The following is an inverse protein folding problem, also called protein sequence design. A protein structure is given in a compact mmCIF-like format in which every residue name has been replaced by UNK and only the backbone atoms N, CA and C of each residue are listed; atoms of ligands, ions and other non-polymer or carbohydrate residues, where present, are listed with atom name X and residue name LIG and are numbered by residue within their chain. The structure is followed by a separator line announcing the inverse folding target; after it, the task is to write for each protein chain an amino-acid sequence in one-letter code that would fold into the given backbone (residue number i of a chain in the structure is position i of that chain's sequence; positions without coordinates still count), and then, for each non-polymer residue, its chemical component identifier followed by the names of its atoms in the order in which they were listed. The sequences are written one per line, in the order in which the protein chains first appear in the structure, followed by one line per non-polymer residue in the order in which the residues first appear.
data_IF_443709638725
#
_entry.id   IF_443709638725
#
_cell.length_a   1.000
_cell.length_b   1.000
_cell.length_c   1.000
_cell.angle_alpha   90.00
_cell.angle_beta   90.00
_cell.angle_gamma   90.00
#
_symmetry.space_group_name_H-M   'P 1'
#
loop_
_entity.id
_entity.type
_entity.pdbx_description
1 polymer ?
#
# COMPACT_ATOMS: atom_id res chain seq x y z
N UNK A 1 -20.80 -32.32 19.74
CA UNK A 1 -21.08 -31.47 20.58
C UNK A 1 -20.09 -30.37 19.86
N UNK A 2 -20.76 -29.11 19.43
CA UNK A 2 -20.05 -28.20 19.22
C UNK A 2 -19.77 -27.01 19.91
N UNK A 3 -18.24 -26.68 19.57
CA UNK A 3 -17.77 -25.84 20.36
C UNK A 3 -17.60 -23.93 19.84
N UNK A 4 -17.59 -22.98 20.05
CA UNK A 4 -17.33 -21.98 19.02
C UNK A 4 -16.65 -21.15 20.56
N UNK A 5 -16.00 -20.58 20.42
CA UNK A 5 -14.96 -19.73 20.57
C UNK A 5 -14.47 -18.08 19.81
N UNK A 6 -14.81 -17.21 20.20
CA UNK A 6 -14.52 -15.81 19.44
C UNK A 6 -13.01 -15.33 19.52
N UNK A 7 -11.91 -15.65 18.87
CA UNK A 7 -10.24 -14.67 18.71
C UNK A 7 -10.79 -13.53 18.53
N UNK A 8 -10.01 -12.49 19.48
CA UNK A 8 -9.93 -11.15 19.04
C UNK A 8 -8.24 -11.18 19.05
N UNK A 9 -7.77 -10.61 17.97
CA UNK A 9 -5.80 -10.30 18.04
C UNK A 9 -5.36 -9.28 18.51
N UNK A 10 -4.35 -9.07 19.39
CA UNK A 10 -4.22 -8.06 20.20
C UNK A 10 -3.23 -7.05 19.77
N UNK A 11 -3.13 -7.26 18.29
CA UNK A 11 -2.33 -6.61 17.52
C UNK A 11 -0.48 -6.62 17.26
N UNK A 12 -0.31 -7.88 17.91
CA UNK A 12 1.28 -7.92 18.05
C UNK A 12 1.79 -8.72 16.93
N UNK A 13 0.82 -9.20 15.99
CA UNK A 13 1.69 -9.43 14.70
C UNK A 13 2.44 -10.78 14.94
N UNK A 14 2.32 -12.01 16.04
CA UNK A 14 3.03 -12.94 16.59
C UNK A 14 1.95 -13.99 15.89
N UNK A 15 2.24 -14.88 15.42
CA UNK A 15 1.24 -16.26 15.06
C UNK A 15 0.62 -17.02 16.83
N UNK A 16 -0.49 -16.41 16.52
CA UNK A 16 -1.47 -16.63 17.51
C UNK A 16 -1.44 -18.39 18.25
N UNK A 17 -1.80 -19.03 19.23
CA UNK A 17 -2.28 -20.06 19.36
C UNK A 17 -3.47 -19.97 20.06
N UNK A 18 -4.32 -21.31 19.75
CA UNK A 18 -5.93 -21.31 20.21
C UNK A 18 -5.84 -22.66 21.01
N UNK A 19 -5.41 -23.12 22.44
CA UNK A 19 -5.34 -23.85 23.15
C UNK A 19 -6.67 -24.37 23.54
N UNK A 20 -7.01 -25.67 23.94
CA UNK A 20 -7.66 -26.56 24.92
C UNK A 20 -6.99 -27.30 25.49
N UNK A 21 -6.90 -27.30 26.95
CA UNK A 21 -5.93 -28.34 27.69
C UNK A 21 -7.09 -29.58 28.06
N UNK A 22 -5.85 -30.48 28.15
CA UNK A 22 -6.14 -32.32 27.92
C UNK A 22 -7.11 -32.02 29.76
N UNK A 23 -8.29 -33.01 29.66
CA UNK A 23 -9.25 -32.48 30.92
C UNK A 23 -9.88 -31.17 31.29
N UNK A 24 -9.89 -30.49 30.55
CA UNK A 24 -10.58 -29.27 30.34
C UNK A 24 -12.11 -29.13 29.98
N UNK A 25 -12.73 -30.50 29.47
CA UNK A 25 -13.53 -30.52 29.65
C UNK A 25 -14.10 -31.86 29.61
N UNK A 26 -15.51 -32.32 29.60
CA UNK A 26 -15.88 -34.05 30.27
C UNK A 26 -16.64 -34.33 29.58
N UNK A 27 -17.37 -35.30 29.09
CA UNK A 27 -18.62 -35.82 28.30
C UNK A 27 -19.29 -36.35 29.84
N UNK A 28 -20.57 -36.57 29.49
CA UNK A 28 -21.82 -36.74 30.57
C UNK A 28 -21.10 -38.02 30.88
N UNK A 29 -20.23 -39.02 31.17
CA UNK A 29 -19.93 -40.13 31.82
C UNK A 29 -18.60 -39.78 32.35
N UNK A 30 -18.38 -38.31 32.69
CA UNK A 30 -17.54 -38.02 33.26
C UNK A 30 -15.87 -38.55 33.06
N UNK A 31 -15.98 -38.85 31.45
CA UNK A 31 -14.57 -38.73 30.97
C UNK A 31 -13.39 -37.53 30.34
N UNK A 32 -12.89 -37.10 30.91
CA UNK A 32 -11.96 -36.40 30.60
C UNK A 32 -11.70 -36.21 28.90
N UNK A 33 -11.94 -35.40 28.26
CA UNK A 33 -11.19 -34.87 26.76
C UNK A 33 -10.21 -34.88 26.67
N UNK A 34 -9.14 -34.75 25.62
CA UNK A 34 -7.96 -34.44 25.14
C UNK A 34 -8.22 -33.41 24.46
N UNK A 35 -7.03 -32.39 24.70
CA UNK A 35 -6.67 -31.03 24.58
C UNK A 35 -6.03 -30.95 23.14
N UNK A 36 -5.99 -29.96 22.48
CA UNK A 36 -5.74 -29.61 21.19
C UNK A 36 -4.79 -28.01 20.46
N UNK A 37 -4.04 -28.21 19.77
CA UNK A 37 -3.92 -26.64 19.93
C UNK A 37 -3.58 -26.36 18.59
N UNK A 38 -4.27 -24.99 18.45
CA UNK A 38 -4.82 -24.67 16.88
C UNK A 38 -3.65 -23.72 16.46
N UNK A 39 -2.21 -23.22 15.79
CA UNK A 39 -1.37 -22.42 16.09
C UNK A 39 -0.96 -22.45 14.39
N UNK A 40 0.38 -21.14 14.16
CA UNK A 40 0.64 -21.21 13.13
C UNK A 40 1.51 -22.50 12.18
N UNK A 41 1.63 -23.72 12.53
CA UNK A 41 1.05 -25.61 11.83
C UNK A 41 0.40 -25.54 11.36
N UNK A 42 -1.29 -24.79 11.60
CA UNK A 42 -2.46 -25.70 11.27
C UNK A 42 -3.14 -24.59 10.15
N UNK A 43 -2.22 -23.64 9.59
CA UNK A 43 -2.02 -22.35 8.44
C UNK A 43 -3.14 -21.06 9.26
N UNK A 44 -2.95 -21.56 10.77
CA UNK A 44 -3.62 -20.10 11.41
C UNK A 44 -2.83 -19.02 11.75
N UNK A 45 -2.54 -17.92 10.70
CA UNK A 45 -2.16 -16.99 10.68
C UNK A 45 -2.92 -15.96 11.04
N UNK A 46 -2.16 -14.59 11.52
CA UNK A 46 -3.02 -13.47 12.00
C UNK A 46 -1.95 -12.72 11.42
N UNK A 47 -2.34 -11.67 10.58
CA UNK A 47 -1.56 -10.27 9.84
C UNK A 47 -1.96 -9.16 10.14
N UNK A 48 -1.77 -8.24 10.78
CA UNK A 48 -1.95 -7.58 11.58
C UNK A 48 -1.14 -6.22 10.60
N UNK A 49 -0.05 -6.51 10.15
CA UNK A 49 1.04 -5.25 9.89
C UNK A 49 0.62 -4.63 8.45
N UNK A 50 0.56 -3.39 8.25
CA UNK A 50 -0.07 -3.05 6.94
C UNK A 50 1.47 -2.54 6.43
N UNK A 51 1.54 -2.51 5.03
CA UNK A 51 2.44 -2.29 4.25
C UNK A 51 3.17 -1.08 4.15
N UNK A 52 4.30 -0.80 4.53
CA UNK A 52 4.74 0.90 4.34
C UNK A 52 5.17 1.41 2.38
N UNK A 53 4.72 2.28 1.96
CA UNK A 53 4.82 2.94 1.27
C UNK A 53 5.78 4.30 1.22
N UNK A 54 6.45 4.71 0.10
CA UNK A 54 6.61 6.20 -0.20
C UNK A 54 6.58 6.92 -1.36
N UNK A 55 6.45 7.79 -1.37
CA UNK A 55 5.95 8.74 -2.68
C UNK A 55 7.14 9.55 -2.45
N UNK A 56 7.99 10.79 -3.57
CA UNK A 56 8.11 11.62 -3.60
C UNK A 56 7.97 12.65 -4.49
N UNK A 57 7.88 14.28 -4.02
CA UNK A 57 7.18 15.00 -4.85
C UNK A 57 8.02 15.37 -6.18
N UNK A 58 7.18 14.93 -7.58
CA UNK A 58 7.42 15.42 -8.92
C UNK A 58 7.63 16.39 -9.24
N UNK A 59 8.88 16.72 -10.56
CA UNK A 59 8.63 18.34 -11.25
C UNK A 59 8.89 17.97 -12.23
N UNK A 60 8.08 18.11 -13.44
CA UNK A 60 8.57 17.62 -15.06
C UNK A 60 7.54 18.61 -16.31
N UNK A 61 8.08 18.38 -16.89
CA UNK A 61 7.51 19.23 -18.44
C UNK A 61 6.97 18.09 -19.45
N UNK A 62 6.78 16.28 -18.55
CA UNK A 62 5.67 15.18 -19.46
C UNK A 62 4.49 15.77 -18.69
N UNK A 63 3.17 16.05 -19.46
CA UNK A 63 1.74 15.49 -19.36
C UNK A 63 1.32 14.73 -18.65
N UNK A 64 2.13 13.05 -19.09
CA UNK A 64 1.65 12.16 -18.55
C UNK A 64 2.43 11.10 -17.65
N UNK A 65 3.69 11.53 -16.71
CA UNK A 65 4.67 11.05 -16.39
C UNK A 65 4.28 9.75 -15.71
N UNK A 66 5.11 8.75 -15.52
CA UNK A 66 5.17 7.76 -14.74
C UNK A 66 5.79 8.05 -13.11
N UNK A 67 5.34 7.74 -12.30
CA UNK A 67 5.13 7.59 -11.01
C UNK A 67 5.84 6.30 -10.42
N UNK A 68 6.48 7.18 -9.60
CA UNK A 68 7.49 5.82 -8.41
C UNK A 68 7.66 5.85 -7.42
N UNK A 69 8.26 4.82 -6.62
CA UNK A 69 8.36 4.99 -4.95
C UNK A 69 8.94 3.94 -4.34
N UNK A 70 8.62 3.53 -3.16
CA UNK A 70 8.92 2.06 -2.52
C UNK A 70 8.14 1.48 -1.64
N UNK A 71 8.18 0.54 -1.41
CA UNK A 71 7.64 -0.62 -0.85
C UNK A 71 7.71 -1.55 -0.47
N UNK A 72 7.54 -1.73 1.10
CA UNK A 72 8.27 -3.06 2.10
C UNK A 72 7.78 -4.54 1.51
N UNK A 73 6.56 -4.41 1.55
CA UNK A 73 5.76 -5.88 1.04
C UNK A 73 5.78 -6.01 -0.47
N UNK A 74 6.19 -6.84 -1.13
CA UNK A 74 6.56 -7.11 -2.05
C UNK A 74 5.28 -8.33 -2.53
N UNK A 75 4.69 -8.14 -2.13
CA UNK A 75 2.75 -9.45 -2.14
C UNK A 75 1.82 -7.92 -2.53
N UNK A 76 2.11 -6.57 -1.76
CA UNK A 76 0.69 -6.00 -1.74
C UNK A 76 0.74 -5.32 -3.24
N UNK A 77 -0.72 -5.06 -2.71
CA UNK A 77 -1.63 -3.90 -4.15
C UNK A 77 -0.67 -2.30 -3.80
N UNK A 78 -0.78 -1.75 -4.88
CA UNK A 78 -0.42 -0.50 -4.67
C UNK A 78 -1.05 0.48 -5.56
N UNK A 79 -2.08 1.27 -5.18
CA UNK A 79 -2.86 2.21 -5.32
C UNK A 79 -2.33 3.70 -5.07
N UNK A 80 -2.62 4.52 -6.83
CA UNK A 80 -2.10 6.13 -6.84
C UNK A 80 -3.52 6.59 -7.18
N UNK A 81 -3.37 7.56 -6.45
CA UNK A 81 -4.85 8.25 -6.78
C UNK A 81 -4.13 9.80 -7.00
N UNK A 82 -4.30 9.98 -8.18
CA UNK A 82 -4.10 11.61 -8.87
C UNK A 82 -5.30 12.42 -8.94
N UNK A 83 -5.44 13.28 -8.38
CA UNK A 83 -6.58 14.17 -8.02
C UNK A 83 -8.08 13.74 -7.66
N UNK A 84 -8.18 12.82 -7.13
CA UNK A 84 -8.90 11.90 -6.54
C UNK A 84 -9.25 10.69 -7.55
N UNK A 85 -8.56 10.51 -8.90
CA UNK A 85 -9.29 9.54 -9.22
C UNK A 85 -7.91 8.28 -9.04
N UNK A 86 -8.32 7.23 -8.74
CA UNK A 86 -7.68 6.15 -8.59
C UNK A 86 -7.05 5.12 -9.63
N UNK A 87 -5.88 4.74 -9.51
CA UNK A 87 -4.98 4.25 -10.83
C UNK A 87 -3.90 2.94 -10.16
N UNK A 88 -4.32 1.79 -10.70
CA UNK A 88 -3.70 1.12 -9.77
C UNK A 88 -2.15 0.73 -10.62
N UNK A 89 -1.14 0.84 -9.62
CA UNK A 89 0.57 0.64 -9.74
C UNK A 89 0.91 -0.84 -9.58
N UNK A 90 2.08 -0.97 -10.10
CA UNK A 90 2.70 -2.24 -10.48
C UNK A 90 3.50 -2.23 -9.16
N UNK A 91 3.56 -3.45 -8.30
CA UNK A 91 4.12 -3.14 -7.21
C UNK A 91 5.71 -4.29 -7.83
N UNK A 92 6.64 -4.01 -7.67
CA UNK A 92 7.81 -4.52 -8.63
C UNK A 92 8.82 -5.94 -8.34
N UNK A 93 7.98 -5.80 -6.88
CA UNK A 93 8.11 -7.00 -6.20
C UNK A 93 10.31 -6.97 -5.19
N UNK A 94 10.82 -5.67 -6.04
CA UNK A 94 11.98 -5.39 -5.61
C UNK A 94 12.04 -4.81 -4.67
N UNK A 95 11.05 -4.64 -3.84
CA UNK A 95 10.72 -2.91 -2.82
C UNK A 95 10.63 -1.63 -3.37
N UNK A 96 10.19 -1.60 -4.81
CA UNK A 96 9.77 -0.45 -5.69
C UNK A 96 8.31 -0.47 -5.92
N UNK A 97 7.60 0.43 -5.97
CA UNK A 97 6.19 0.51 -7.14
C UNK A 97 6.44 0.82 -7.85
N UNK A 98 5.59 1.32 -9.33
CA UNK A 98 5.85 2.52 -10.50
C UNK A 98 4.00 2.10 -11.45
N UNK A 99 4.01 3.56 -10.97
CA UNK A 99 2.66 3.81 -12.08
C UNK A 99 3.40 3.84 -13.73
N UNK A 100 2.78 2.90 -14.95
CA UNK A 100 3.95 3.21 -15.82
C UNK A 100 3.19 4.56 -16.80
N UNK A 101 4.88 5.52 -17.16
CA UNK A 101 4.33 5.96 -18.13
C UNK A 101 2.71 6.21 -19.25
N UNK A 102 2.22 7.72 -19.59
CA UNK A 102 1.23 7.26 -20.27
C UNK A 102 0.14 6.89 -19.50
N UNK A 103 0.20 6.12 -18.41
CA UNK A 103 -1.02 5.65 -17.35
C UNK A 103 -2.22 6.85 -17.41
N UNK A 104 -1.60 8.30 -16.64
CA UNK A 104 -2.41 9.27 -16.27
C UNK A 104 -3.01 10.16 -17.48
N UNK A 105 -4.36 10.34 -17.67
CA UNK A 105 -5.07 11.21 -18.38
C UNK A 105 -3.74 12.58 -18.84
N UNK A 106 -3.59 13.05 -19.72
CA UNK A 106 -2.99 14.55 -19.79
C UNK A 106 -3.54 15.89 -18.87
N UNK A 107 -1.94 15.97 -17.91
CA UNK A 107 -2.36 16.49 -16.73
C UNK A 107 -1.96 18.53 -16.89
N UNK A 108 -2.67 19.46 -16.90
CA UNK A 108 -2.71 20.56 -17.02
C UNK A 108 -1.37 20.88 -16.94
N UNK A 109 -0.25 22.16 -17.10
CA UNK A 109 0.41 23.02 -16.07
C UNK A 109 -0.20 23.45 -14.74
N UNK A 110 0.52 23.02 -13.86
CA UNK A 110 0.13 23.21 -12.52
C UNK A 110 0.50 21.77 -11.33
N UNK A 111 0.14 22.33 -10.48
CA UNK A 111 0.29 20.90 -9.50
C UNK A 111 -0.56 20.17 -9.46
N UNK A 112 -0.55 18.91 -9.29
CA UNK A 112 -1.75 17.81 -8.77
C UNK A 112 -1.40 17.22 -7.83
N UNK A 113 -2.63 16.80 -6.79
CA UNK A 113 -2.54 15.73 -6.01
C UNK A 113 -2.17 14.65 -5.88
N UNK A 114 -1.32 14.01 -5.36
CA UNK A 114 -1.02 12.70 -4.99
C UNK A 114 -1.05 12.15 -3.64
N UNK A 115 -1.87 10.90 -3.85
CA UNK A 115 -2.08 10.07 -2.77
C UNK A 115 -1.73 8.26 -3.18
N UNK A 116 -0.52 7.49 -2.57
CA UNK A 116 -0.45 6.55 -2.45
C UNK A 116 -1.19 5.76 -1.04
N UNK A 117 -1.54 4.33 -1.66
CA UNK A 117 -1.71 3.19 -0.44
C UNK A 117 -1.63 2.03 -0.92
N UNK A 118 -1.29 1.24 -0.10
CA UNK A 118 -0.50 -0.17 -0.48
C UNK A 118 -1.89 -1.05 0.14
N UNK A 119 -2.21 -2.02 -0.03
CA UNK A 119 -2.88 -3.24 1.30
C UNK A 119 -2.33 -4.57 0.70
N UNK A 120 -1.78 -5.36 1.65
CA UNK A 120 -1.13 -6.43 1.63
C UNK A 120 -2.47 -7.61 1.57
N UNK A 121 -1.74 -9.05 1.63
CA UNK A 121 -2.69 -10.36 1.16
C UNK A 121 -3.83 -10.22 2.20
N UNK A 122 -3.52 -9.96 3.73
CA UNK A 122 -4.39 -10.11 4.50
C UNK A 122 -5.49 -9.18 4.82
N UNK A 123 -5.18 -7.71 4.20
CA UNK A 123 -5.99 -6.77 4.18
C UNK A 123 -5.96 -5.67 4.94
N UNK A 124 -4.69 -5.80 5.12
CA UNK A 124 -4.05 -3.86 6.00
C UNK A 124 -3.96 -3.07 4.98
N UNK A 125 -4.61 -2.06 4.88
CA UNK A 125 -3.96 -0.92 4.07
C UNK A 125 -2.74 -0.12 5.09
N UNK A 126 -1.94 0.20 4.33
CA UNK A 126 -1.11 1.42 4.98
C UNK A 126 -1.52 2.98 5.36
N UNK A 127 -1.45 3.35 5.49
CA UNK A 127 -1.40 5.02 6.12
C UNK A 127 -0.88 5.82 4.62
N UNK A 128 -1.72 6.67 4.05
CA UNK A 128 -2.27 7.09 2.71
C UNK A 128 -0.89 8.09 3.12
N UNK A 129 0.37 8.25 1.85
CA UNK A 129 1.23 8.82 1.69
C UNK A 129 0.81 9.68 0.37
N UNK A 130 1.31 11.41 0.98
CA UNK A 130 0.91 12.12 -0.30
C UNK A 130 1.97 12.96 -0.69
N UNK A 131 1.71 13.54 -1.63
CA UNK A 131 2.70 14.33 -2.48
C UNK A 131 2.09 14.86 -3.54
N UNK A 132 3.11 16.09 -4.24
CA UNK A 132 2.46 16.84 -5.98
C UNK A 132 3.74 16.20 -6.91
N UNK A 133 2.64 16.30 -8.08
CA UNK A 133 3.08 15.98 -9.15
C UNK A 133 2.96 17.66 -10.17
N UNK A 134 4.59 18.29 -9.89
CA UNK A 134 4.23 19.70 -10.94
C UNK A 134 4.52 19.62 -12.20
N UNK A 135 3.57 19.75 -13.16
CA UNK A 135 3.76 19.60 -14.81
C UNK A 135 4.34 21.33 -15.39
N UNK A 136 5.44 21.22 -15.71
CA UNK A 136 5.65 22.79 -16.71
C UNK A 136 5.76 22.56 -18.31
N UNK A 137 4.88 22.36 -18.86
CA UNK A 137 5.01 21.80 -20.67
C UNK A 137 5.22 23.52 -21.29
N UNK A 138 5.19 24.20 -20.69
CA UNK A 138 5.46 25.51 -21.22
C UNK A 138 6.83 25.84 -21.66
N UNK A 139 7.17 26.10 -22.91
CA UNK A 139 8.87 26.39 -23.29
C UNK A 139 9.00 27.84 -22.86
N UNK A 140 9.93 28.16 -22.69
CA UNK A 140 10.77 29.61 -21.97
C UNK A 140 10.57 30.48 -23.53
N UNK A 141 9.99 31.71 -23.45
CA UNK A 141 10.47 32.35 -24.94
C UNK A 141 12.16 33.20 -24.41
N UNK A 142 12.62 33.64 -25.37
CA UNK A 142 13.31 34.45 -25.04
C UNK A 142 13.72 35.58 -26.29
N UNK A 143 13.14 36.97 -25.65
CA UNK A 143 12.90 37.77 -26.85
C UNK A 143 14.49 38.67 -27.11
N UNK A 144 15.37 38.72 -28.35
CA UNK A 144 16.47 39.12 -28.25
C UNK A 144 15.84 40.88 -28.82
N UNK A 145 15.69 41.97 -27.81
CA UNK A 145 15.65 43.62 -28.02
C UNK A 145 16.61 43.89 -28.39
N UNK A 146 16.30 44.16 -30.27
CA UNK A 146 17.88 45.13 -30.41
C UNK A 146 17.41 46.56 -30.76
N UNK A 147 17.85 47.04 -29.20
CA UNK A 147 17.90 48.61 -28.66
C UNK A 147 19.11 49.11 -29.36
N UNK A 148 19.44 49.84 -30.42
CA UNK A 148 19.52 50.93 -30.99
C UNK A 148 21.35 50.19 -31.35
N UNK A 149 21.52 49.26 -32.83
CA UNK A 149 22.31 49.53 -33.94
C UNK A 149 22.59 51.04 -34.60
N UNK A 150 22.87 52.09 -33.22
CA UNK A 150 23.52 53.42 -34.16
C UNK A 150 24.43 53.05 -34.09
N UNK A 151 25.03 52.83 -36.14
CA UNK A 151 25.77 52.86 -36.70
C UNK A 151 26.66 54.62 -37.07
#
# INVERSE_FOLDING_TARGET
MTWTAVFTPDGTGTAPSIAVADGSYTDLAGNLGTGDVLDGTDGFVVDLVAPVVTFADVSTNDTTPALTGTIDDPTATVVVTVDGVDYPAVNNGDGTWTLADNTLPVLADGPHTVSVTATDVAGNVSTPVTGTVTVDATAPTLAITTDDLAL
#
